data_IF_575539943748
#
_entry.id   IF_575539943748
#
_cell.length_a   1.000
_cell.length_b   1.000
_cell.length_c   1.000
_cell.angle_alpha   90.00
_cell.angle_beta   90.00
_cell.angle_gamma   90.00
#
_symmetry.space_group_name_H-M   'P 1'
#
loop_
_entity.id
_entity.type
_entity.pdbx_description
1 polymer ?
#
# COMPACT_ATOMS: atom_id res chain seq x y z
N UNK A 1 -21.32 -8.16 17.00
CA UNK A 1 -20.03 -8.60 16.32
C UNK A 1 -18.86 -7.60 16.64
N UNK A 2 -17.37 -7.90 16.75
CA UNK A 2 -16.53 -7.05 16.46
C UNK A 2 -15.64 -6.82 15.35
N UNK A 3 -15.64 -5.72 14.65
CA UNK A 3 -15.24 -5.49 13.72
C UNK A 3 -14.11 -4.98 13.95
N UNK A 4 -12.67 -5.54 13.57
CA UNK A 4 -11.40 -4.90 13.68
C UNK A 4 -11.27 -3.74 12.70
N UNK A 5 -10.88 -2.55 13.93
CA UNK A 5 -10.65 -1.14 13.12
C UNK A 5 -9.50 -1.25 12.47
N UNK A 6 -8.72 -2.26 12.41
CA UNK A 6 -7.61 -2.30 10.90
C UNK A 6 -8.61 -2.76 9.86
N UNK A 7 -9.56 -3.24 9.78
CA UNK A 7 -10.13 -3.69 8.19
C UNK A 7 -11.21 -2.58 8.14
N UNK A 8 -11.44 -1.61 8.64
CA UNK A 8 -11.90 -0.36 8.37
C UNK A 8 -11.63 0.14 7.03
N UNK A 9 -12.56 0.59 6.19
CA UNK A 9 -11.94 1.51 4.97
C UNK A 9 -11.30 2.58 5.26
N UNK A 10 -12.41 3.36 6.33
CA UNK A 10 -11.93 4.84 6.71
C UNK A 10 -10.13 4.59 7.51
N UNK A 11 -9.89 3.92 7.57
CA UNK A 11 -8.67 3.35 8.31
C UNK A 11 -7.33 3.75 6.81
N UNK A 12 -7.65 3.23 5.91
CA UNK A 12 -7.29 3.36 4.64
C UNK A 12 -6.99 4.78 4.20
N UNK A 13 -8.51 5.30 3.47
CA UNK A 13 -9.05 6.38 3.04
C UNK A 13 -8.49 7.56 3.62
N UNK A 14 -8.82 7.02 5.00
CA UNK A 14 -8.63 8.44 6.36
C UNK A 14 -6.96 8.72 6.12
N UNK A 15 -6.39 7.99 5.80
CA UNK A 15 -4.76 7.83 5.41
C UNK A 15 -4.26 8.36 4.20
N UNK A 16 -3.59 9.88 4.18
CA UNK A 16 -3.09 10.14 3.42
C UNK A 16 -1.96 9.95 2.65
N UNK A 17 -0.86 9.27 3.84
CA UNK A 17 0.42 8.68 3.61
C UNK A 17 -0.18 7.12 2.86
N UNK A 18 -1.14 6.52 3.84
CA UNK A 18 -1.41 4.65 3.39
C UNK A 18 -1.54 5.21 1.62
N UNK A 19 -2.54 5.76 1.59
CA UNK A 19 -3.12 6.05 0.43
C UNK A 19 -1.68 6.23 -0.72
N UNK A 20 -1.04 7.00 -0.40
CA UNK A 20 -0.04 7.54 -1.22
C UNK A 20 0.82 5.91 -1.31
N UNK A 21 1.57 5.28 -0.55
CA UNK A 21 2.52 3.97 -0.55
C UNK A 21 1.13 3.43 -1.46
N UNK A 22 -0.24 2.84 -0.93
CA UNK A 22 -0.95 2.26 -2.43
C UNK A 22 -0.92 2.05 -3.18
N UNK A 23 -0.76 3.93 -3.95
CA UNK A 23 -1.09 3.81 -5.13
C UNK A 23 0.24 4.03 -6.06
N UNK A 24 1.40 4.48 -5.00
CA UNK A 24 2.81 4.34 -5.91
C UNK A 24 2.81 2.16 -6.23
N UNK A 25 2.58 1.64 -5.14
CA UNK A 25 2.61 0.77 -5.45
C UNK A 25 1.64 -0.26 -6.35
N UNK A 26 0.53 0.09 -6.59
CA UNK A 26 -0.44 -0.08 -7.43
C UNK A 26 0.03 0.20 -8.99
N UNK A 27 0.91 1.32 -9.18
CA UNK A 27 1.10 1.92 -10.41
C UNK A 27 2.59 1.12 -11.04
N UNK A 28 3.40 1.01 -9.74
CA UNK A 28 4.62 0.16 -10.12
C UNK A 28 4.80 -1.14 -10.12
N UNK A 29 3.91 -1.71 -9.03
CA UNK A 29 3.47 -3.26 -8.92
C UNK A 29 4.76 -3.74 -7.96
N UNK A 30 5.66 -3.56 -7.93
CA UNK A 30 7.05 -3.82 -7.47
C UNK A 30 7.99 -2.79 -6.76
N UNK A 31 8.23 -2.38 -5.63
CA UNK A 31 9.30 -1.32 -5.43
C UNK A 31 9.92 -1.60 -3.88
N UNK A 32 11.23 -1.51 -4.16
CA UNK A 32 12.15 -1.56 -2.74
C UNK A 32 11.63 -0.78 -1.65
N UNK A 33 11.54 -0.71 -1.01
CA UNK A 33 11.63 0.25 0.09
C UNK A 33 12.35 2.18 0.12
N UNK A 34 13.43 2.17 -0.23
CA UNK A 34 13.79 3.05 -0.94
C UNK A 34 13.45 3.70 -2.16
N UNK A 35 13.40 2.91 -2.59
CA UNK A 35 11.69 3.61 -4.38
C UNK A 35 10.83 4.06 -3.54
N UNK A 36 9.80 3.54 -2.33
CA UNK A 36 9.18 3.67 -2.06
C UNK A 36 8.54 5.34 -1.25
N UNK A 37 10.44 5.33 -0.38
CA UNK A 37 10.33 6.17 0.31
C UNK A 37 10.60 7.78 -0.85
N UNK A 38 11.27 7.19 -1.76
CA UNK A 38 12.19 8.29 -2.81
C UNK A 38 10.56 8.79 -3.23
N UNK A 39 9.55 7.98 -3.98
CA UNK A 39 8.37 8.21 -4.70
C UNK A 39 7.17 9.03 -4.05
N UNK A 40 7.41 8.71 -2.45
CA UNK A 40 6.53 9.05 -1.31
C UNK A 40 6.98 10.44 -1.02
N UNK A 41 7.80 10.69 -1.41
CA UNK A 41 8.76 11.87 0.01
C UNK A 41 7.83 11.57 1.76
N UNK A 42 7.87 10.51 1.91
CA UNK A 42 7.45 9.98 2.80
C UNK A 42 8.72 10.04 3.64
N UNK A 43 8.76 10.02 5.47
CA UNK A 43 10.17 9.50 5.85
C UNK A 43 10.53 7.91 6.18
N UNK A 44 11.28 7.69 6.79
CA UNK A 44 11.48 5.97 6.68
C UNK A 44 10.42 5.10 8.07
N UNK A 45 10.75 6.51 8.98
CA UNK A 45 9.69 5.63 9.90
C UNK A 45 8.14 5.24 9.77
N UNK A 46 7.88 6.30 9.21
CA UNK A 46 6.21 6.31 8.83
C UNK A 46 6.21 5.27 7.35
N UNK A 47 6.85 5.46 6.91
CA UNK A 47 7.05 4.28 5.49
C UNK A 47 6.35 2.91 6.22
N UNK A 48 7.79 2.38 6.74
CA UNK A 48 7.87 1.10 7.67
C UNK A 48 6.44 0.69 8.63
N UNK A 49 6.32 2.00 9.07
CA UNK A 49 5.02 1.60 9.93
C UNK A 49 3.20 1.30 9.42
N UNK A 50 3.74 2.57 7.98
CA UNK A 50 2.61 1.91 7.31
C UNK A 50 2.65 0.46 6.30
N UNK A 51 3.49 0.57 5.96
CA UNK A 51 3.37 -0.76 5.22
C UNK A 51 3.28 -1.83 5.99
N UNK A 52 3.65 -2.09 7.56
CA UNK A 52 3.49 -2.84 8.24
C UNK A 52 2.12 -3.35 8.77
N UNK A 53 1.45 -1.90 8.65
CA UNK A 53 -0.16 -2.31 8.61
C UNK A 53 -0.82 -2.64 7.48
N UNK A 54 -0.13 -2.60 6.63
CA UNK A 54 -0.64 -2.58 5.06
C UNK A 54 -0.40 -3.86 4.58
N UNK A 55 0.32 -4.53 5.19
CA UNK A 55 0.90 -6.16 5.57
C UNK A 55 -0.16 -7.14 5.94
N UNK A 56 -0.13 -6.25 7.36
CA UNK A 56 -1.35 -6.95 8.03
C UNK A 56 -2.86 -7.21 7.05
N UNK A 57 -3.31 -6.21 6.81
CA UNK A 57 -4.56 -6.50 5.92
C UNK A 57 -4.75 -6.76 4.82
N UNK A 58 -3.27 -7.27 4.24
CA UNK A 58 -3.07 -8.37 3.14
C UNK A 58 -3.21 -7.80 1.48
N UNK A 59 -2.86 -6.26 1.48
CA UNK A 59 -3.27 -5.03 0.66
C UNK A 59 -1.26 -5.40 0.27
N UNK A 60 -0.64 -5.93 0.63
CA UNK A 60 0.57 -5.68 -0.06
C UNK A 60 1.68 -7.06 0.77
N UNK A 61 2.72 -7.23 -0.22
CA UNK A 61 3.50 -8.32 0.43
C UNK A 61 4.50 -8.27 1.31
N UNK A 62 5.43 -8.73 1.80
CA UNK A 62 7.10 -8.27 1.64
C UNK A 62 8.20 -9.23 1.26
N UNK A 63 8.57 -8.71 0.33
CA UNK A 63 10.03 -9.87 -0.51
C UNK A 63 11.36 -9.81 0.10
N UNK A 64 11.84 -10.86 0.85
CA UNK A 64 13.28 -10.16 1.00
C UNK A 64 14.10 -11.02 0.32
N UNK A 65 15.12 -10.41 -0.11
CA UNK A 65 16.00 -10.76 -1.39
C UNK A 65 17.36 -10.10 -0.34
N UNK A 66 18.28 -11.08 0.23
CA UNK A 66 19.30 -10.44 1.05
C UNK A 66 19.13 -9.86 2.01
N UNK A 67 19.41 -8.44 1.95
CA UNK A 67 19.12 -6.65 3.06
C UNK A 67 18.08 -6.46 1.90
N UNK A 68 17.77 -6.71 0.47
CA UNK A 68 16.64 -5.86 -0.33
C UNK A 68 15.87 -6.16 0.63
N UNK A 69 15.05 -5.44 0.95
CA UNK A 69 13.23 -5.63 0.93
C UNK A 69 12.31 -4.67 0.11
N UNK A 70 11.64 -5.70 -0.60
CA UNK A 70 10.72 -5.46 -1.75
C UNK A 70 9.47 -5.82 -1.40
N UNK A 71 8.46 -4.71 -1.67
CA UNK A 71 6.99 -4.45 -1.37
C UNK A 71 6.70 -5.06 -2.55
N UNK A 72 5.48 -5.96 -2.86
CA UNK A 72 4.65 -6.14 -3.98
C UNK A 72 3.17 -5.59 -3.72
N UNK A 73 2.70 -5.13 -4.28
CA UNK A 73 1.26 -4.67 -4.44
C UNK A 73 0.31 -6.28 -4.86
N UNK A 74 -0.81 -6.07 -3.98
CA UNK A 74 -1.24 -7.80 -3.99
C UNK A 74 -2.78 -8.04 -4.77
N UNK A 75 -2.59 -7.89 -6.37
CA UNK A 75 -3.59 -7.92 -7.26
C UNK A 75 -4.77 -9.00 -6.98
N UNK A 76 -3.97 -10.13 -6.36
CA UNK A 76 -4.78 -11.04 -6.37
C UNK A 76 -5.75 -11.43 -4.95
N UNK A 77 -5.63 -10.64 -3.83
CA UNK A 77 -6.26 -9.55 -3.01
C UNK A 77 -7.82 -8.97 -3.63
N UNK A 78 -8.95 -9.29 -3.21
CA UNK A 78 -9.93 -8.80 -3.58
C UNK A 78 -9.97 -7.25 -3.30
N UNK A 79 -9.93 -6.94 -2.06
CA UNK A 79 -9.97 -5.09 -1.55
C UNK A 79 -8.79 -4.61 -2.39
N UNK A 80 -7.51 -5.19 -2.02
CA UNK A 80 -6.44 -4.37 -3.13
C UNK A 80 -6.76 -4.26 -4.72
N UNK A 81 -7.55 -5.18 -5.12
CA UNK A 81 -7.59 -4.95 -6.35
C UNK A 81 -8.69 -4.15 -6.62
N UNK A 82 -9.87 -3.74 -6.00
CA UNK A 82 -11.13 -2.88 -5.67
C UNK A 82 -10.34 -1.71 -5.59
N UNK A 83 -9.29 -1.18 -4.65
CA UNK A 83 -8.93 -0.14 -4.57
C UNK A 83 -7.82 0.34 -5.53
N UNK A 84 -6.88 -0.84 -6.10
CA UNK A 84 -6.56 -0.34 -7.49
C UNK A 84 -7.24 0.29 -8.80
N UNK A 85 -8.54 -0.27 -8.91
CA UNK A 85 -9.32 -0.09 -9.92
C UNK A 85 -10.25 1.06 -9.62
N UNK A 86 -10.01 1.10 -8.23
CA UNK A 86 -10.70 2.69 -7.77
C UNK A 86 -9.67 3.76 -8.36
N UNK A 87 -8.49 3.80 -7.21
CA UNK A 87 -7.55 4.41 -7.77
C UNK A 87 -7.02 5.14 -9.73
N UNK A 88 -7.20 4.21 -10.01
CA UNK A 88 -6.74 3.92 -11.93
C UNK A 88 -8.09 5.06 -11.71
N UNK A 89 -9.79 4.77 -11.27
CA UNK A 89 -10.65 5.73 -12.13
C UNK A 89 -10.24 7.25 -11.63
N UNK A 90 -10.02 7.08 -10.55
CA UNK A 90 -10.03 8.56 -9.96
C UNK A 90 -9.30 9.02 -10.91
N UNK A 91 -7.69 8.50 -10.78
CA UNK A 91 -6.54 9.24 -10.71
C UNK A 91 -6.23 9.40 -12.81
N UNK A 92 -7.05 8.32 -13.29
CA UNK A 92 -7.12 8.19 -14.61
C UNK A 92 -8.17 9.53 -15.48
N UNK A 93 -7.33 9.27 -16.74
CA UNK A 93 -8.23 9.53 -17.81
C UNK A 93 -9.70 9.27 -18.07
N UNK A 94 -10.58 9.01 -17.49
CA UNK A 94 -11.79 8.11 -17.52
C UNK A 94 -13.10 9.54 -18.16
#
# INVERSE_FOLDING_TARGET
MIVSQDNNIENILGSRAKIKILKTLAVNNELSITQIIRNTKLNHSSVISHLDHLKLLNLVQEKNFGRIKIFRYRDENLKAKSLKKFIEIWEGEY
#
